data_IF_162306408677
#
_entry.id   IF_162306408677
#
_cell.length_a   1.000
_cell.length_b   1.000
_cell.length_c   1.000
_cell.angle_alpha   90.00
_cell.angle_beta   90.00
_cell.angle_gamma   90.00
#
_symmetry.space_group_name_H-M   'P 1'
#
loop_
_entity.id
_entity.type
_entity.pdbx_description
1 polymer ?
#
# COMPACT_ATOMS: atom_id res chain seq x y z
N UNK A 1 -6.41 18.10 21.78
CA UNK A 1 -6.30 17.43 21.15
C UNK A 1 -4.22 17.01 21.24
N UNK A 2 -3.86 16.03 21.14
CA UNK A 2 -2.38 15.91 21.60
C UNK A 2 -1.64 16.10 20.38
N UNK A 3 0.25 16.52 20.49
CA UNK A 3 1.13 16.33 19.46
C UNK A 3 1.26 15.04 18.42
N UNK A 4 0.54 13.91 19.13
CA UNK A 4 0.84 12.61 18.86
C UNK A 4 -0.13 12.94 17.39
N UNK A 5 -1.97 12.89 17.85
CA UNK A 5 -2.57 12.85 17.08
C UNK A 5 -2.54 13.63 15.72
N UNK A 6 -1.94 14.53 15.83
CA UNK A 6 -1.62 15.90 14.67
C UNK A 6 -0.32 15.59 14.11
N UNK A 7 0.74 14.52 14.32
CA UNK A 7 1.89 14.22 14.03
C UNK A 7 1.23 12.94 12.96
N UNK A 8 0.37 12.14 13.73
CA UNK A 8 -0.46 10.93 12.64
C UNK A 8 -0.76 11.24 11.85
N UNK A 9 -1.71 12.22 11.83
CA UNK A 9 -2.43 12.61 10.46
C UNK A 9 -1.71 13.63 9.49
N UNK A 10 -0.56 14.21 10.15
CA UNK A 10 0.46 14.45 8.64
C UNK A 10 1.59 14.18 8.21
N UNK A 11 1.69 12.81 8.99
CA UNK A 11 2.84 11.84 8.14
C UNK A 11 2.62 11.67 6.89
N UNK A 12 1.37 11.54 6.26
CA UNK A 12 1.28 11.44 4.65
C UNK A 12 1.63 12.64 3.70
N UNK A 13 1.02 13.14 4.33
CA UNK A 13 1.82 14.83 4.01
C UNK A 13 2.40 15.43 4.03
N UNK A 14 3.31 15.07 5.04
CA UNK A 14 4.48 15.51 5.12
C UNK A 14 5.60 14.65 4.23
N UNK A 15 5.32 13.05 4.20
CA UNK A 15 6.35 12.46 3.11
C UNK A 15 6.00 13.10 2.09
N UNK A 16 4.90 13.27 1.27
CA UNK A 16 4.79 14.09 0.03
C UNK A 16 5.01 14.85 0.15
N UNK A 17 4.93 16.35 0.85
CA UNK A 17 6.28 17.43 0.51
C UNK A 17 7.53 17.46 0.39
N UNK A 18 8.02 15.93 1.23
CA UNK A 18 9.64 16.18 1.17
C UNK A 18 9.72 15.56 -0.12
N UNK A 19 9.21 14.61 -0.82
CA UNK A 19 9.38 13.57 -1.98
C UNK A 19 8.90 14.83 -2.81
N UNK A 20 8.37 15.98 -2.58
CA UNK A 20 8.33 17.08 -4.08
C UNK A 20 8.97 17.86 -3.97
N UNK A 21 9.51 18.35 -2.75
CA UNK A 21 10.95 18.96 -2.69
C UNK A 21 12.30 18.60 -2.96
N UNK A 22 11.99 17.20 -2.56
CA UNK A 22 13.86 16.58 -2.95
C UNK A 22 14.25 16.35 -4.45
N UNK A 23 14.79 16.56 -4.76
CA UNK A 23 15.20 16.60 -6.26
C UNK A 23 15.81 14.64 -6.95
N UNK A 24 15.35 14.13 -7.05
CA UNK A 24 15.81 13.02 -7.15
C UNK A 24 16.67 12.21 -8.40
N UNK A 25 17.43 12.22 -8.79
CA UNK A 25 18.14 11.52 -9.98
C UNK A 25 17.60 10.16 -10.34
N UNK A 26 17.32 10.29 -11.43
CA UNK A 26 16.83 8.86 -12.44
C UNK A 26 15.18 9.44 -12.57
N UNK A 27 14.46 10.05 -11.47
CA UNK A 27 13.56 10.46 -11.68
C UNK A 27 12.84 11.60 -12.49
N UNK A 28 11.43 11.20 -13.45
CA UNK A 28 10.99 12.63 -14.42
C UNK A 28 9.86 13.45 -12.75
N UNK A 29 9.62 14.49 -13.14
CA UNK A 29 9.28 15.40 -12.04
C UNK A 29 7.86 14.47 -11.93
N UNK A 30 6.61 13.94 -12.92
CA UNK A 30 5.48 13.07 -13.17
C UNK A 30 5.99 11.90 -12.29
N UNK A 31 6.92 10.97 -12.26
CA UNK A 31 7.16 9.26 -11.67
C UNK A 31 7.59 10.10 -10.34
N UNK A 32 8.38 11.21 -9.62
CA UNK A 32 8.35 11.37 -8.40
C UNK A 32 6.80 11.88 -7.71
N UNK A 33 6.37 12.49 -8.53
CA UNK A 33 4.47 13.17 -7.92
C UNK A 33 3.92 11.46 -7.46
N UNK A 34 4.25 10.81 -8.16
CA UNK A 34 3.27 8.85 -8.59
C UNK A 34 4.52 8.68 -7.39
N UNK A 35 5.75 8.47 -7.25
CA UNK A 35 6.26 8.10 -5.45
C UNK A 35 5.70 8.48 -4.47
N UNK A 36 5.63 9.99 -4.59
CA UNK A 36 4.77 10.79 -3.63
C UNK A 36 3.33 10.68 -3.02
N UNK A 37 2.50 10.63 -4.28
CA UNK A 37 1.44 9.98 -3.70
C UNK A 37 1.14 8.75 -3.12
N UNK A 38 1.77 7.97 -3.52
CA UNK A 38 1.94 6.73 -2.90
C UNK A 38 2.36 6.21 -1.52
N UNK A 39 3.56 7.11 -1.30
CA UNK A 39 3.97 7.18 -0.09
C UNK A 39 2.45 7.67 0.94
N UNK A 40 2.03 8.85 0.28
CA UNK A 40 1.42 9.71 0.75
C UNK A 40 0.00 8.88 1.64
N UNK A 41 -0.49 7.89 0.49
CA UNK A 41 -1.49 6.95 0.68
C UNK A 41 -1.21 5.67 1.70
N UNK A 42 0.04 5.92 1.24
CA UNK A 42 0.47 4.55 2.60
C UNK A 42 0.19 4.67 4.24
N UNK A 43 0.06 6.16 4.09
CA UNK A 43 -0.11 6.62 5.49
C UNK A 43 -1.19 7.41 5.94
N UNK A 44 -2.34 7.40 4.82
CA UNK A 44 -3.60 8.10 4.79
C UNK A 44 -4.55 7.41 4.21
N UNK A 45 -6.09 7.71 4.28
CA UNK A 45 -6.70 7.30 3.53
C UNK A 45 -6.77 7.60 1.71
N UNK A 46 -6.89 6.65 0.87
CA UNK A 46 -6.77 7.10 -0.77
C UNK A 46 -8.19 7.85 -0.93
N UNK A 47 -7.76 8.82 -1.70
CA UNK A 47 -8.28 9.89 -2.32
C UNK A 47 -8.60 9.92 -3.81
N UNK A 48 -10.23 9.64 -4.11
CA UNK A 48 -9.83 8.82 -5.59
C UNK A 48 -9.77 10.44 -6.69
N UNK A 49 -9.55 10.04 -8.12
CA UNK A 49 -9.44 10.47 -8.85
C UNK A 49 -10.61 11.44 -9.11
N UNK A 50 -10.51 12.60 -8.95
CA UNK A 50 -11.72 14.24 -8.91
C UNK A 50 -12.05 14.57 -7.85
N UNK A 51 -11.49 13.54 -6.69
CA UNK A 51 -12.28 13.72 -5.57
C UNK A 51 -11.22 14.81 -4.55
N UNK A 52 -10.07 15.06 -4.79
CA UNK A 52 -9.23 15.62 -4.37
C UNK A 52 -9.10 17.47 -4.38
N UNK A 53 -9.65 18.53 -3.69
CA UNK A 53 -10.31 19.64 -4.05
C UNK A 53 -8.98 20.34 -3.48
N UNK A 54 -8.04 19.75 -2.69
CA UNK A 54 -7.21 20.92 -2.31
C UNK A 54 -5.94 21.03 -2.88
N UNK A 55 -5.60 20.31 -3.58
CA UNK A 55 -4.34 19.95 -4.27
C UNK A 55 -4.29 19.62 -5.77
N UNK A 56 -3.59 21.08 -6.51
CA UNK A 56 -3.42 20.93 -7.67
C UNK A 56 -3.48 19.49 -8.15
N UNK A 57 -4.15 18.43 -9.13
CA UNK A 57 -3.79 17.33 -9.89
C UNK A 57 -2.53 17.70 -10.47
N UNK A 58 -1.20 17.48 -10.09
CA UNK A 58 -0.19 17.34 -11.09
C UNK A 58 -0.48 16.00 -11.90
N UNK A 59 -1.35 15.21 -11.69
CA UNK A 59 -1.39 13.95 -12.36
C UNK A 59 -2.56 13.65 -13.39
N UNK A 60 -2.64 12.98 -14.04
CA UNK A 60 -3.31 12.45 -14.95
C UNK A 60 -3.97 11.61 -14.69
N UNK A 61 -5.58 11.16 -15.03
CA UNK A 61 -6.20 9.82 -14.96
C UNK A 61 -5.33 8.43 -15.02
N UNK A 62 -4.48 8.48 -16.39
CA UNK A 62 -3.31 7.44 -15.82
C UNK A 62 -2.84 7.44 -15.09
N UNK A 63 -1.80 8.20 -14.70
CA UNK A 63 -0.86 8.54 -14.13
C UNK A 63 -1.64 8.16 -12.60
N UNK A 64 -2.88 8.84 -12.22
CA UNK A 64 -3.49 8.52 -11.09
C UNK A 64 -3.53 7.21 -10.73
N UNK A 65 -4.06 6.51 -11.79
CA UNK A 65 -4.45 4.90 -11.68
C UNK A 65 -3.22 3.96 -11.30
N UNK A 66 -2.14 4.37 -11.71
CA UNK A 66 -0.57 3.57 -11.67
C UNK A 66 -0.67 3.97 -10.12
N UNK A 67 -0.94 4.93 -9.83
CA UNK A 67 -0.97 5.53 -7.94
C UNK A 67 -1.95 4.58 -7.13
N UNK A 68 -2.57 4.19 -7.93
CA UNK A 68 -3.95 3.34 -7.06
C UNK A 68 -3.17 2.15 -7.11
N UNK A 69 -2.85 1.77 -8.64
CA UNK A 69 -2.02 0.05 -8.41
C UNK A 69 -1.17 0.20 -7.58
N UNK A 70 -0.33 1.24 -7.50
CA UNK A 70 0.88 0.42 -6.84
C UNK A 70 0.75 1.16 -4.88
N UNK A 71 -0.34 1.77 -4.92
CA UNK A 71 -0.76 1.41 -3.30
C UNK A 71 -1.26 0.38 -2.81
N UNK A 72 -2.28 -0.15 -4.20
CA UNK A 72 -3.04 -1.42 -3.54
C UNK A 72 -1.36 -2.55 -2.97
N UNK A 73 -0.52 -2.55 -3.69
CA UNK A 73 0.42 -3.49 -3.62
C UNK A 73 0.97 -3.33 -2.49
N UNK A 74 1.98 -1.87 -1.79
CA UNK A 74 2.42 -1.88 -0.85
C UNK A 74 1.60 -1.59 0.03
N UNK A 75 -0.09 -1.58 0.42
CA UNK A 75 -0.69 -1.58 1.69
C UNK A 75 -0.44 -3.26 1.78
N UNK A 76 -0.78 -4.20 1.21
CA UNK A 76 -0.73 -5.45 1.41
C UNK A 76 0.39 -5.86 1.75
N UNK A 77 1.47 -5.59 0.82
CA UNK A 77 3.38 -5.74 1.29
C UNK A 77 3.16 -5.46 2.56
N UNK A 78 2.81 -4.29 3.30
CA UNK A 78 2.97 -3.56 4.93
C UNK A 78 2.24 -4.60 5.73
N UNK A 79 1.03 -4.93 5.06
CA UNK A 79 0.21 -5.91 5.94
C UNK A 79 1.22 -7.38 6.54
N UNK A 80 1.82 -7.49 5.27
CA UNK A 80 2.39 -9.13 5.50
C UNK A 80 3.62 -9.02 6.88
N UNK A 81 3.83 -7.55 6.77
CA UNK A 81 4.86 -7.74 8.05
C UNK A 81 4.68 -6.58 8.92
N UNK A 82 4.10 -6.96 9.27
CA UNK A 82 2.75 -5.46 10.62
C UNK A 82 3.69 -5.75 11.93
N UNK A 83 4.28 -6.89 12.05
CA UNK A 83 5.14 -7.10 13.19
C UNK A 83 6.26 -6.38 12.93
N UNK A 84 7.06 -6.34 11.96
CA UNK A 84 8.12 -6.26 11.48
C UNK A 84 8.93 -7.02 12.34
N UNK A 85 8.69 -8.31 12.47
CA UNK A 85 9.86 -9.84 12.77
C UNK A 85 9.51 -10.13 11.78
N UNK A 86 9.31 -10.14 10.15
CA UNK A 86 9.71 -10.91 8.71
C UNK A 86 9.70 -12.13 9.02
N UNK A 87 7.89 -12.32 9.85
CA UNK A 87 7.62 -13.69 9.50
C UNK A 87 7.12 -14.31 8.23
N UNK A 88 6.97 -13.84 7.16
CA UNK A 88 6.59 -14.59 5.63
C UNK A 88 7.50 -14.84 5.08
N UNK A 89 8.08 -15.93 5.36
CA UNK A 89 9.54 -16.56 4.59
C UNK A 89 8.63 -17.80 3.60
N UNK A 90 9.03 -17.63 2.29
CA UNK A 90 8.99 -19.04 1.51
C UNK A 90 7.38 -18.29 0.81
N UNK A 91 7.64 -16.95 0.45
CA UNK A 91 6.27 -16.44 -0.06
C UNK A 91 6.09 -16.81 -1.87
N UNK A 92 4.86 -17.23 -1.92
CA UNK A 92 5.12 -17.50 -3.42
C UNK A 92 3.46 -16.80 -3.76
N UNK A 93 3.80 -16.23 -5.27
CA UNK A 93 2.39 -15.54 -5.01
C UNK A 93 2.27 -16.23 -6.34
N UNK A 94 0.56 -16.84 -6.50
CA UNK A 94 -0.15 -17.31 -7.69
C UNK A 94 -1.34 -16.48 -8.03
N UNK A 95 -1.67 -16.49 -9.43
CA UNK A 95 -2.93 -16.10 -9.62
C UNK A 95 -3.76 -17.04 -10.27
N UNK A 96 -4.66 -17.35 -10.01
CA UNK A 96 -5.94 -18.19 -10.07
C UNK A 96 -7.29 -18.48 -10.00
N UNK A 97 -8.48 -17.99 -11.00
CA UNK A 97 -9.22 -18.02 -10.77
C UNK A 97 -9.72 -16.28 -10.25
N UNK A 98 -9.18 -15.56 -10.64
CA UNK A 98 -9.23 -14.06 -10.08
C UNK A 98 -9.12 -14.03 -8.29
N UNK A 99 -8.38 -15.17 -8.12
CA UNK A 99 -7.35 -14.53 -6.65
C UNK A 99 -5.72 -14.47 -6.67
N UNK A 100 -5.54 -13.49 -6.24
CA UNK A 100 -4.16 -13.81 -5.75
C UNK A 100 -4.16 -14.33 -4.50
N UNK A 101 -2.96 -15.47 -4.49
CA UNK A 101 -2.51 -16.64 -3.63
C UNK A 101 -2.05 -16.30 -3.15
N UNK A 102 -1.50 -15.97 -2.07
CA UNK A 102 -0.12 -15.69 -1.02
C UNK A 102 0.31 -17.31 -0.76
N UNK A 103 0.79 -17.97 -0.81
CA UNK A 103 1.42 -19.25 -0.29
C UNK A 103 2.63 -19.36 0.53
N UNK A 104 2.40 -18.81 2.15
CA UNK A 104 3.22 -18.84 2.73
C UNK A 104 3.85 -20.13 3.46
N UNK A 105 4.95 -20.79 3.62
CA UNK A 105 5.91 -21.57 3.77
C UNK A 105 6.54 -21.17 5.82
N UNK A 106 5.50 -20.65 6.10
CA UNK A 106 5.95 -20.20 7.62
C UNK A 106 5.49 -20.71 8.56
N UNK A 107 5.49 -21.53 9.67
CA UNK A 107 5.56 -21.84 10.91
C UNK A 107 5.11 -20.95 12.20
N UNK A 108 5.23 -19.48 11.83
CA UNK A 108 4.82 -17.95 12.46
C UNK A 108 3.79 -18.31 13.26
N UNK A 109 2.76 -17.54 14.27
CA UNK A 109 1.82 -17.18 14.32
C UNK A 109 1.87 -16.22 13.51
N UNK A 110 0.57 -15.53 12.55
CA UNK A 110 0.35 -14.38 11.38
C UNK A 110 -1.14 -14.34 11.82
N UNK A 111 -1.68 -13.95 12.89
CA UNK A 111 -2.65 -13.52 13.05
C UNK A 111 -2.73 -11.75 13.40
N UNK A 112 -1.71 -11.29 13.73
CA UNK A 112 -1.72 -9.76 13.74
C UNK A 112 -1.27 -9.42 11.78
N UNK A 113 -0.65 -10.32 11.11
CA UNK A 113 -0.41 -10.12 9.68
C UNK A 113 -1.51 -9.63 8.85
N UNK A 114 -2.39 -11.17 9.16
CA UNK A 114 -3.67 -11.57 8.31
C UNK A 114 -4.83 -10.90 9.17
N UNK A 115 -5.21 -9.85 10.31
CA UNK A 115 -5.93 -8.71 9.89
C UNK A 115 -5.83 -7.88 9.61
N UNK A 116 -4.93 -6.97 9.66
CA UNK A 116 -4.14 -6.21 8.36
C UNK A 116 -4.47 -6.26 7.17
N UNK A 117 -3.81 -7.66 6.77
CA UNK A 117 -4.15 -8.18 5.22
C UNK A 117 -5.57 -7.79 4.96
N UNK A 118 -6.46 -8.36 5.87
CA UNK A 118 -7.92 -8.21 5.50
C UNK A 118 -8.32 -7.03 5.40
N UNK A 119 -8.15 -6.13 6.24
CA UNK A 119 -8.10 -4.49 6.10
C UNK A 119 -7.86 -4.06 5.10
N UNK A 120 -6.85 -4.14 4.08
CA UNK A 120 -6.48 -4.03 2.83
C UNK A 120 -6.87 -4.30 1.91
N UNK A 121 -7.72 -5.83 1.80
CA UNK A 121 -8.28 -6.92 0.77
C UNK A 121 -8.84 -5.90 -0.03
N UNK A 122 -9.95 -5.27 0.24
CA UNK A 122 -11.58 -4.54 -0.42
C UNK A 122 -10.28 -3.50 -1.15
N UNK A 123 -9.64 -2.65 -0.76
CA UNK A 123 -9.02 -1.81 -1.96
C UNK A 123 -8.14 -2.37 -2.90
N UNK A 124 -7.52 -3.37 -2.36
CA UNK A 124 -6.97 -4.00 -3.57
C UNK A 124 -7.81 -4.59 -4.64
N UNK A 125 -8.68 -5.19 -4.31
CA UNK A 125 -9.82 -5.43 -5.03
C UNK A 125 -10.44 -4.91 -5.87
N UNK A 126 -10.67 -3.60 -5.64
CA UNK A 126 -11.15 -2.50 -6.01
C UNK A 126 -10.93 -2.19 -7.09
N UNK A 127 -9.07 -1.90 -7.04
CA UNK A 127 -8.66 -1.70 -8.03
C UNK A 127 -7.76 -2.96 -8.88
N UNK A 128 -8.05 -4.04 -8.78
CA UNK A 128 -7.30 -4.99 -9.42
C UNK A 128 -8.33 -5.59 -10.06
N UNK A 129 -9.74 -5.90 -9.44
CA UNK A 129 -10.48 -6.97 -9.35
C UNK A 129 -10.20 -8.36 -8.78
N UNK A 130 -9.47 -8.37 -8.17
CA UNK A 130 -8.94 -9.62 -7.57
C UNK A 130 -8.84 -9.69 -6.13
N UNK A 131 -8.79 -10.99 -6.07
CA UNK A 131 -9.10 -10.91 -4.21
C UNK A 131 -7.64 -11.42 -3.91
N UNK A 132 -6.95 -11.11 -3.06
CA UNK A 132 -6.14 -11.39 -2.14
C UNK A 132 -6.56 -12.57 -1.66
N UNK A 133 -5.78 -13.81 -1.44
CA UNK A 133 -5.71 -14.81 -0.15
C UNK A 133 -4.46 -15.00 0.09
N UNK A 134 -4.35 -15.15 1.55
CA UNK A 134 -2.64 -15.66 2.14
C UNK A 134 -3.45 -17.17 2.56
N UNK A 135 -2.74 -18.29 1.96
CA UNK A 135 -2.62 -19.62 2.55
C UNK A 135 -1.76 -20.40 3.34
N UNK A 136 -1.62 -20.13 4.54
CA UNK A 136 -0.35 -20.63 5.26
C UNK A 136 -0.48 -22.36 5.03
N UNK A 137 0.72 -22.84 4.99
CA UNK A 137 1.20 -24.23 5.07
C UNK A 137 1.54 -24.43 6.36
N UNK A 138 0.76 -25.34 7.19
CA UNK A 138 1.42 -25.97 8.42
C UNK A 138 1.77 -27.13 8.67
N UNK A 139 2.95 -27.01 9.24
CA UNK A 139 3.13 -28.51 9.65
C UNK A 139 2.84 -29.09 11.04
N UNK A 140 2.27 -30.33 11.25
CA UNK A 140 1.99 -30.97 12.18
C UNK A 140 3.03 -32.03 12.88
#
# INVERSE_FOLDING_TARGET
MTEKNISMINIGEASYDIIMATEMIGLSHMEREIVANVVRFNHSNFVYYGQAQDRPQGLDKESYLTVAKLTAILRLANSLDRSHKQKMKGVKAVLQDNELILKIDSQEDITLERGFFQTNTEFFKEVYSITPVIRQKKKF
#
